data_IF_220183036502
#
_entry.id   IF_220183036502
#
_cell.length_a   1.000
_cell.length_b   1.000
_cell.length_c   1.000
_cell.angle_alpha   90.00
_cell.angle_beta   90.00
_cell.angle_gamma   90.00
#
_symmetry.space_group_name_H-M   'P 1'
#
loop_
_entity.id
_entity.type
_entity.pdbx_description
1 polymer ?
#
# COMPACT_ATOMS: atom_id res chain seq x y z
N UNK A 1 -12.50 -5.76 -9.16
CA UNK A 1 -12.53 -4.42 -10.24
C UNK A 1 -10.79 -4.42 -10.16
N UNK A 2 -10.37 -4.14 -9.26
CA UNK A 2 -8.43 -4.30 -9.88
C UNK A 2 -8.13 -5.03 -11.00
N UNK A 3 -8.12 -6.57 -10.98
CA UNK A 3 -7.67 -7.15 -12.64
C UNK A 3 -8.66 -6.60 -13.71
N UNK A 4 -9.86 -6.07 -13.67
CA UNK A 4 -10.45 -6.00 -14.90
C UNK A 4 -10.17 -4.53 -15.72
N UNK A 5 -9.86 -3.74 -14.30
CA UNK A 5 -9.79 -2.57 -14.61
C UNK A 5 -7.88 -2.51 -15.46
N UNK A 6 -6.88 -3.57 -14.63
CA UNK A 6 -5.38 -3.29 -15.22
C UNK A 6 -6.16 -4.08 -16.57
N UNK A 7 -6.39 -5.18 -16.85
CA UNK A 7 -6.59 -5.76 -18.06
C UNK A 7 -7.06 -5.31 -19.43
N UNK A 8 -8.11 -3.90 -18.73
CA UNK A 8 -8.62 -2.88 -19.86
C UNK A 8 -7.68 -2.50 -19.79
N UNK A 9 -6.95 -1.88 -19.31
CA UNK A 9 -5.82 -0.89 -19.49
C UNK A 9 -4.47 -1.38 -20.45
N UNK A 10 -4.35 -2.68 -20.17
CA UNK A 10 -3.14 -3.09 -21.26
C UNK A 10 -3.84 -3.42 -22.66
N UNK A 11 -5.17 -3.74 -23.06
CA UNK A 11 -5.51 -4.28 -23.89
C UNK A 11 -5.92 -3.03 -24.63
N UNK A 12 -6.31 -1.99 -23.79
CA UNK A 12 -6.71 -0.38 -24.56
C UNK A 12 -5.70 -0.14 -24.72
N UNK A 13 -4.51 0.27 -24.09
CA UNK A 13 -3.56 1.30 -24.15
C UNK A 13 -3.90 2.71 -23.41
N UNK A 14 -5.14 2.90 -22.68
CA UNK A 14 -5.57 4.24 -22.56
C UNK A 14 -5.29 3.98 -21.18
N UNK A 15 -4.15 4.01 -20.16
CA UNK A 15 -4.29 4.05 -18.99
C UNK A 15 -4.53 5.92 -18.51
N UNK A 16 -4.22 6.23 -19.09
CA UNK A 16 -4.83 7.61 -18.85
C UNK A 16 -6.26 8.54 -18.42
N UNK A 17 -6.99 7.74 -19.20
CA UNK A 17 -8.85 7.65 -18.78
C UNK A 17 -8.92 7.03 -17.69
N UNK A 18 -8.71 5.74 -18.02
CA UNK A 18 -9.04 4.75 -16.65
C UNK A 18 -8.41 5.64 -15.35
N UNK A 19 -6.68 6.24 -15.65
CA UNK A 19 -6.34 7.10 -14.36
C UNK A 19 -7.71 7.99 -13.83
N UNK A 20 -7.81 8.71 -14.72
CA UNK A 20 -8.60 10.25 -14.24
C UNK A 20 -10.02 10.04 -14.04
N UNK A 21 -10.10 8.71 -14.98
CA UNK A 21 -11.78 7.93 -13.98
C UNK A 21 -11.78 7.66 -12.87
N UNK A 22 -10.58 6.36 -11.99
CA UNK A 22 -10.49 6.54 -10.68
C UNK A 22 -10.09 7.92 -9.83
N UNK A 23 -9.02 8.79 -10.15
CA UNK A 23 -9.39 9.55 -9.38
C UNK A 23 -10.46 10.39 -8.95
N UNK A 24 -11.11 11.18 -10.33
CA UNK A 24 -12.41 11.53 -10.06
C UNK A 24 -13.19 10.61 -8.99
N UNK A 25 -13.64 9.95 -9.16
CA UNK A 25 -14.25 9.14 -8.65
C UNK A 25 -14.11 9.27 -6.96
N UNK A 26 -12.47 8.84 -6.66
CA UNK A 26 -11.79 8.88 -5.00
C UNK A 26 -11.98 10.22 -4.89
N UNK A 27 -11.24 11.40 -5.34
CA UNK A 27 -11.33 12.62 -4.85
C UNK A 27 -12.46 13.44 -4.68
N UNK A 28 -13.72 13.44 -5.53
CA UNK A 28 -14.74 14.38 -5.12
C UNK A 28 -15.74 13.85 -4.54
N UNK A 29 -15.52 12.19 -4.14
CA UNK A 29 -16.60 11.59 -3.61
C UNK A 29 -16.36 12.20 -1.89
N UNK A 30 -15.02 12.66 -1.00
CA UNK A 30 -14.59 12.22 -0.04
C UNK A 30 -14.97 14.09 0.18
N UNK A 31 -15.02 15.46 -0.78
CA UNK A 31 -15.32 16.28 -0.37
C UNK A 31 -17.03 16.61 -0.40
N UNK A 32 -17.93 15.52 -0.92
CA UNK A 32 -18.94 15.16 -1.15
C UNK A 32 -19.90 14.67 0.37
N UNK A 33 -18.80 13.86 0.84
CA UNK A 33 -19.51 13.66 2.38
C UNK A 33 -19.99 14.78 2.84
N UNK A 34 -19.32 16.12 2.83
CA UNK A 34 -20.03 18.06 3.18
C UNK A 34 -21.37 17.53 3.18
N UNK A 35 -21.83 17.10 2.08
CA UNK A 35 -23.19 17.58 1.49
C UNK A 35 -24.04 16.80 1.73
N UNK A 36 -23.90 15.47 3.05
CA UNK A 36 -24.74 14.52 3.62
C UNK A 36 -24.80 15.13 4.75
N UNK A 37 -26.46 14.86 5.63
CA UNK A 37 -27.10 15.74 6.15
C UNK A 37 -26.57 14.56 7.08
N UNK A 38 -26.94 15.41 9.18
CA UNK A 38 -27.04 14.42 10.24
C UNK A 38 -27.37 12.70 10.06
N UNK A 39 -28.62 12.37 9.18
CA UNK A 39 -28.94 11.12 9.26
C UNK A 39 -28.88 10.78 7.90
N UNK A 40 -28.03 11.23 7.22
CA UNK A 40 -27.65 10.26 5.67
C UNK A 40 -26.41 9.38 5.72
N UNK A 41 -26.06 8.68 6.95
CA UNK A 41 -25.29 7.60 6.76
C UNK A 41 -25.41 6.68 5.85
N UNK A 42 -26.51 6.23 5.34
CA UNK A 42 -26.61 5.26 4.06
C UNK A 42 -25.61 6.38 2.99
N UNK A 43 -25.96 7.44 2.54
CA UNK A 43 -25.36 7.98 1.55
C UNK A 43 -23.96 8.02 1.82
N UNK A 44 -23.51 8.55 2.84
CA UNK A 44 -21.86 8.68 3.09
C UNK A 44 -21.67 7.10 2.95
N UNK A 45 -22.32 6.12 3.48
CA UNK A 45 -21.26 4.52 3.04
C UNK A 45 -21.61 4.63 1.70
N UNK A 46 -22.55 4.57 1.12
CA UNK A 46 -22.37 4.67 -0.63
C UNK A 46 -21.52 5.38 -1.06
N UNK A 47 -20.82 6.75 -1.13
CA UNK A 47 -19.74 7.39 -1.43
C UNK A 47 -18.60 6.70 -0.72
N UNK A 48 -18.55 6.33 0.62
CA UNK A 48 -17.49 5.82 0.59
C UNK A 48 -16.96 4.32 -0.13
N UNK A 49 -18.02 3.41 -0.33
CA UNK A 49 -17.91 2.36 -1.38
C UNK A 49 -17.44 3.41 -2.96
N UNK A 50 -17.72 4.16 -3.64
CA UNK A 50 -17.60 4.88 -4.92
C UNK A 50 -16.15 5.57 -4.34
N UNK A 51 -15.53 5.81 -3.52
CA UNK A 51 -14.16 5.60 -2.93
C UNK A 51 -13.26 5.02 -3.20
N UNK A 52 -13.67 3.93 -3.06
CA UNK A 52 -12.80 2.63 -2.58
C UNK A 52 -13.03 2.04 -3.92
N UNK A 53 -14.11 2.25 -4.91
CA UNK A 53 -13.88 1.62 -5.78
C UNK A 53 -13.40 2.07 -7.32
N UNK A 54 -13.06 3.82 -7.04
CA UNK A 54 -12.63 4.48 -7.57
C UNK A 54 -10.69 3.74 -7.42
N UNK A 55 -10.55 4.25 -5.93
CA UNK A 55 -8.83 3.41 -5.83
C UNK A 55 -8.80 2.30 -6.42
N UNK A 56 -9.75 1.37 -6.47
CA UNK A 56 -9.36 -0.41 -6.98
C UNK A 56 -9.02 0.01 -8.61
N UNK A 57 -10.42 0.95 -9.03
CA UNK A 57 -9.84 1.04 -10.37
C UNK A 57 -8.53 2.05 -11.07
N UNK A 58 -8.20 3.09 -10.26
CA UNK A 58 -7.05 3.45 -10.70
C UNK A 58 -5.72 2.53 -10.44
N UNK A 59 -5.45 1.94 -9.24
CA UNK A 59 -4.53 1.73 -8.89
C UNK A 59 -3.23 0.49 -9.97
N UNK A 60 -3.92 -0.35 -10.51
CA UNK A 60 -3.19 -1.13 -11.44
C UNK A 60 -2.52 0.04 -12.58
N UNK A 61 -3.40 1.17 -13.28
CA UNK A 61 -2.75 1.53 -14.15
C UNK A 61 -1.87 3.07 -13.77
N UNK A 62 -2.15 3.49 -12.23
CA UNK A 62 -1.21 4.46 -11.86
C UNK A 62 0.39 3.27 -11.70
N UNK A 63 0.18 2.20 -10.95
CA UNK A 63 1.47 1.37 -10.94
C UNK A 63 2.15 1.16 -12.01
N UNK A 64 1.17 1.12 -13.62
CA UNK A 64 1.87 0.69 -14.66
C UNK A 64 2.85 2.16 -15.24
N UNK A 65 1.85 3.16 -15.02
CA UNK A 65 2.80 4.19 -15.30
C UNK A 65 3.51 4.99 -14.55
N UNK A 66 3.90 4.57 -13.09
CA UNK A 66 4.85 4.90 -12.63
C UNK A 66 6.00 3.49 -12.88
N UNK A 67 5.73 2.19 -13.46
CA UNK A 67 6.89 1.05 -13.90
C UNK A 67 7.32 1.93 -15.14
N UNK A 68 6.42 2.62 -15.69
CA UNK A 68 6.83 2.89 -17.49
C UNK A 68 8.19 4.06 -17.25
N UNK A 69 7.85 5.30 -16.15
CA UNK A 69 8.68 6.08 -15.52
C UNK A 69 10.27 5.62 -15.04
N UNK A 70 9.76 4.44 -14.11
CA UNK A 70 10.64 4.11 -13.63
C UNK A 70 11.90 3.15 -14.47
N UNK A 71 11.56 2.85 -15.32
CA UNK A 71 12.67 2.32 -16.97
C UNK A 71 14.05 3.13 -16.27
N UNK A 72 14.39 4.58 -16.23
CA UNK A 72 15.00 5.35 -16.27
C UNK A 72 15.83 5.55 -15.66
N UNK A 73 15.60 5.41 -13.88
CA UNK A 73 15.67 5.17 -12.41
C UNK A 73 16.23 4.39 -11.88
N UNK A 74 15.14 2.96 -12.32
CA UNK A 74 15.41 2.04 -11.14
C UNK A 74 13.92 1.81 -10.65
N UNK A 75 13.43 0.51 -10.84
CA UNK A 75 11.75 0.44 -10.18
C UNK A 75 12.07 0.30 -8.49
N UNK A 76 12.90 0.23 -8.20
CA UNK A 76 12.74 0.41 -6.64
C UNK A 76 12.69 1.97 -6.39
N UNK A 77 13.74 2.48 -6.72
CA UNK A 77 13.56 4.42 -6.48
C UNK A 77 12.23 4.60 -6.81
N UNK A 78 11.62 4.51 -8.10
CA UNK A 78 10.81 5.15 -8.20
C UNK A 78 9.13 4.82 -7.70
N UNK A 79 9.17 3.31 -7.06
CA UNK A 79 8.15 3.17 -6.04
C UNK A 79 8.43 3.38 -4.36
N UNK A 80 9.92 3.36 -4.14
CA UNK A 80 9.67 4.12 -2.97
C UNK A 80 9.64 5.49 -2.80
N UNK A 81 9.94 6.49 -3.87
CA UNK A 81 10.03 7.70 -3.74
C UNK A 81 8.21 7.83 -4.11
N UNK A 82 7.60 7.46 -4.33
CA UNK A 82 6.05 7.06 -4.40
C UNK A 82 5.63 7.21 -3.50
N UNK A 83 6.04 5.84 -2.33
CA UNK A 83 5.59 5.72 -1.03
C UNK A 83 6.22 6.77 -0.32
N UNK A 84 6.89 7.21 -0.15
CA UNK A 84 7.51 8.60 0.49
C UNK A 84 6.46 9.16 0.43
N UNK A 85 6.07 9.67 -0.96
CA UNK A 85 5.15 10.73 -1.11
C UNK A 85 3.38 10.40 -0.62
N UNK A 86 3.07 9.28 -0.83
CA UNK A 86 2.04 9.09 -0.16
C UNK A 86 2.35 8.75 1.71
N UNK A 87 3.28 8.52 1.89
CA UNK A 87 3.14 8.55 3.32
C UNK A 87 3.20 10.21 3.93
N UNK A 88 3.79 10.77 3.21
CA UNK A 88 3.66 12.79 3.35
C UNK A 88 1.90 13.01 3.14
N UNK A 89 1.12 12.44 2.25
CA UNK A 89 -0.27 12.78 2.04
C UNK A 89 -1.06 12.18 3.36
N UNK A 90 -0.69 10.83 3.60
CA UNK A 90 -1.25 9.94 5.23
C UNK A 90 -0.93 11.15 6.56
N UNK A 91 0.17 11.49 6.80
CA UNK A 91 0.68 12.64 7.84
C UNK A 91 -0.30 14.18 7.63
N UNK A 92 -0.08 14.76 6.42
CA UNK A 92 -0.41 15.87 6.21
C UNK A 92 -2.19 16.07 6.18
N UNK A 93 -2.76 14.96 5.69
CA UNK A 93 -4.65 14.51 6.04
C UNK A 93 -4.57 15.12 7.09
N UNK A 94 -4.62 14.25 8.11
CA UNK A 94 -4.65 14.62 9.68
C UNK A 94 -4.60 15.65 9.95
N UNK A 95 -3.38 16.35 9.82
CA UNK A 95 -2.25 18.11 10.18
C UNK A 95 -3.49 18.81 9.40
N UNK A 96 -3.94 18.75 8.40
CA UNK A 96 -4.79 19.93 7.62
C UNK A 96 -6.48 19.54 8.48
N UNK A 97 -6.84 18.72 8.57
CA UNK A 97 -8.55 18.44 9.51
C UNK A 97 -8.06 18.84 11.13
N UNK A 98 -7.24 18.66 11.83
CA UNK A 98 -6.74 19.01 13.08
C UNK A 98 -6.87 20.61 13.15
N UNK A 99 -5.69 20.97 11.97
CA UNK A 99 -5.48 23.06 11.59
C UNK A 99 -6.65 23.48 11.39
N UNK A 100 -7.88 22.89 10.87
CA UNK A 100 -8.86 23.47 10.53
C UNK A 100 -9.37 23.03 12.09
N UNK A 101 -9.81 22.25 12.42
CA UNK A 101 -10.75 22.14 13.74
C UNK A 101 -10.07 23.15 14.96
N UNK A 102 -9.06 23.70 15.13
CA UNK A 102 -8.30 24.87 16.07
C UNK A 102 -9.05 25.64 15.51
N UNK A 103 -9.42 25.99 14.32
CA UNK A 103 -9.36 27.95 13.92
C UNK A 103 -11.35 27.60 14.06
N UNK A 104 -11.58 26.13 13.57
CA UNK A 104 -13.56 26.55 13.04
C UNK A 104 -13.91 25.89 14.86
N UNK A 105 -13.94 27.02 15.81
CA UNK A 105 -14.50 25.86 17.34
C UNK A 105 -16.16 26.21 17.12
N UNK A 106 -16.55 27.29 16.83
CA UNK A 106 -17.94 27.39 16.60
C UNK A 106 -18.78 26.12 15.79
N UNK A 107 -20.23 26.23 16.45
CA UNK A 107 -20.82 25.10 15.40
C UNK A 107 -20.88 23.88 16.23
N UNK A 108 -22.24 22.81 15.61
CA UNK A 108 -21.90 21.56 16.36
C UNK A 108 -20.84 20.42 15.97
N UNK A 109 -20.17 19.33 16.44
CA UNK A 109 -19.41 18.51 16.15
C UNK A 109 -19.79 18.17 14.78
N UNK A 110 -20.96 18.00 14.23
CA UNK A 110 -21.28 17.71 12.66
C UNK A 110 -20.74 18.36 11.77
N UNK A 111 -21.07 20.06 12.32
CA UNK A 111 -20.91 21.30 11.24
C UNK A 111 -19.31 21.58 10.82
N UNK A 112 -18.61 20.74 11.84
CA UNK A 112 -17.09 21.02 12.02
C UNK A 112 -16.53 20.05 11.32
N UNK A 113 -17.00 18.69 11.00
CA UNK A 113 -16.61 17.51 10.29
C UNK A 113 -17.05 18.16 8.79
N UNK A 114 -17.92 18.19 8.83
CA UNK A 114 -18.47 18.61 7.17
C UNK A 114 -17.70 19.60 6.22
N UNK A 115 -17.64 20.84 7.36
CA UNK A 115 -16.42 21.73 7.00
C UNK A 115 -15.07 21.06 6.69
N UNK A 116 -14.68 20.25 7.59
CA UNK A 116 -13.29 19.65 7.16
C UNK A 116 -13.28 18.99 5.75
N UNK A 117 -14.06 17.90 5.96
CA UNK A 117 -14.25 17.74 4.37
C UNK A 117 -14.63 18.38 2.86
N UNK A 118 -15.10 19.23 3.00
CA UNK A 118 -15.33 20.68 2.27
C UNK A 118 -14.06 21.31 1.90
N UNK A 119 -12.77 21.23 3.05
CA UNK A 119 -11.71 21.63 3.07
C UNK A 119 -11.07 20.58 2.06
N UNK A 120 -11.03 19.69 2.50
CA UNK A 120 -10.47 18.39 1.25
C UNK A 120 -10.83 18.80 -0.05
N UNK A 121 -11.49 19.66 -0.25
CA UNK A 121 -12.37 19.72 -2.11
C UNK A 121 -10.31 20.44 -2.62
N UNK A 122 -9.71 21.31 -1.58
CA UNK A 122 -8.60 21.84 -2.19
C UNK A 122 -7.46 21.27 -2.57
N UNK A 123 -7.29 20.01 -2.14
CA UNK A 123 -5.83 19.25 -2.00
C UNK A 123 -6.13 18.46 -3.25
N UNK A 124 -7.75 18.24 -3.39
CA UNK A 124 -8.38 17.47 -4.35
C UNK A 124 -8.38 17.74 -5.66
N UNK A 125 -8.97 19.18 -5.76
CA UNK A 125 -8.92 19.68 -7.34
C UNK A 125 -6.75 20.12 -7.37
N UNK A 126 -6.07 19.96 -6.25
CA UNK A 126 -5.10 20.60 -6.76
C UNK A 126 -4.15 19.56 -7.36
N UNK A 127 -4.46 17.70 -6.94
CA UNK A 127 -4.24 16.84 -7.43
C UNK A 127 -4.72 16.43 -8.85
N UNK A 128 -6.07 16.52 -9.13
CA UNK A 128 -6.47 16.61 -10.53
C UNK A 128 -6.15 17.46 -11.68
N UNK A 129 -5.82 18.97 -11.22
CA UNK A 129 -4.93 19.70 -11.77
C UNK A 129 -3.95 18.83 -12.18
N UNK A 130 -3.00 18.64 -11.13
CA UNK A 130 -1.58 17.85 -11.70
C UNK A 130 -1.74 17.42 -12.35
N UNK A 131 -2.67 16.07 -12.18
CA UNK A 131 -2.99 14.81 -13.31
C UNK A 131 -3.50 15.39 -14.80
N UNK A 132 -3.98 16.72 -15.09
CA UNK A 132 -4.21 16.82 -16.33
C UNK A 132 -2.82 17.12 -16.28
N UNK A 133 -2.15 17.80 -15.70
CA UNK A 133 -0.99 18.76 -16.39
C UNK A 133 -0.08 17.77 -16.91
N UNK A 134 0.30 16.15 -16.03
CA UNK A 134 0.80 15.39 -16.29
C UNK A 134 0.13 14.60 -17.69
N UNK A 135 -0.36 14.40 -17.92
CA UNK A 135 -1.24 14.21 -18.78
C UNK A 135 -0.65 15.26 -20.25
N UNK A 136 -1.10 15.96 -19.79
CA UNK A 136 -0.65 17.18 -21.15
C UNK A 136 1.03 17.33 -21.42
N UNK A 137 1.70 16.77 -20.72
CA UNK A 137 3.32 16.90 -20.51
C UNK A 137 3.49 15.50 -21.22
N UNK A 138 3.10 14.47 -21.07
CA UNK A 138 3.03 12.91 -21.33
C UNK A 138 2.33 11.91 -21.71
N UNK A 139 1.29 12.56 -22.65
CA UNK A 139 0.09 12.41 -23.36
C UNK A 139 0.36 11.09 -23.55
N UNK A 140 1.44 9.94 -24.20
CA UNK A 140 2.04 8.43 -24.15
C UNK A 140 3.04 8.00 -22.93
N UNK A 141 2.54 7.44 -21.54
CA UNK A 141 3.31 7.26 -21.07
C UNK A 141 4.63 5.89 -21.35
N UNK A 142 3.86 5.21 -22.27
CA UNK A 142 4.52 3.81 -22.73
C UNK A 142 5.80 4.48 -23.64
N UNK A 143 5.81 5.73 -23.89
CA UNK A 143 7.07 6.16 -25.03
C UNK A 143 8.39 6.17 -23.93
N UNK A 144 7.98 6.26 -22.40
CA UNK A 144 9.61 5.83 -21.77
C UNK A 144 9.71 4.71 -21.56
N UNK A 145 8.95 3.83 -22.23
CA UNK A 145 9.69 2.59 -23.06
C UNK A 145 9.20 1.81 -23.59
N UNK A 146 10.08 1.85 -25.06
CA UNK A 146 9.21 2.19 -26.36
C UNK A 146 9.18 0.73 -27.07
N UNK A 147 9.81 -0.26 -26.45
CA UNK A 147 9.77 -2.18 -26.95
C UNK A 147 8.25 -2.78 -26.83
N UNK A 148 7.33 -2.17 -26.42
CA UNK A 148 6.03 -2.77 -26.36
C UNK A 148 5.36 -2.89 -27.37
N UNK A 149 5.34 -3.15 -28.75
CA UNK A 149 4.88 -2.96 -30.01
C UNK A 149 3.36 -3.50 -29.86
N UNK A 150 3.32 -4.63 -28.89
CA UNK A 150 2.23 -6.24 -29.28
C UNK A 150 1.86 -6.53 -28.07
N UNK A 151 0.41 -6.59 -27.82
CA UNK A 151 0.12 -7.00 -26.75
C UNK A 151 0.49 -8.32 -26.39
N UNK A 152 1.04 -8.96 -25.37
CA UNK A 152 1.80 -10.09 -24.95
C UNK A 152 0.88 -10.50 -23.98
N UNK A 153 0.28 -11.41 -23.89
CA UNK A 153 -0.79 -12.02 -22.72
C UNK A 153 0.03 -12.64 -21.29
N UNK A 154 -0.24 -11.73 -20.22
CA UNK A 154 0.36 -12.46 -19.14
C UNK A 154 0.15 -13.97 -19.19
N UNK A 155 1.54 -14.37 -19.53
CA UNK A 155 1.71 -16.10 -19.25
C UNK A 155 2.10 -16.26 -17.54
N UNK A 156 1.39 -16.56 -16.71
CA UNK A 156 2.06 -16.74 -15.15
C UNK A 156 2.89 -17.90 -14.82
N UNK A 157 4.07 -17.54 -15.52
CA UNK A 157 5.11 -18.79 -15.29
C UNK A 157 5.85 -19.12 -13.86
N UNK A 158 6.07 -19.63 -13.93
CA UNK A 158 6.06 -20.36 -12.49
C UNK A 158 7.26 -19.90 -11.79
N UNK A 159 8.00 -18.42 -11.83
CA UNK A 159 8.60 -17.33 -11.34
C UNK A 159 7.68 -16.43 -10.35
N UNK A 160 6.53 -15.65 -11.22
CA UNK A 160 5.55 -15.04 -11.43
C UNK A 160 4.21 -15.67 -10.12
N UNK A 161 4.45 -17.09 -10.07
CA UNK A 161 3.47 -17.65 -9.42
C UNK A 161 3.94 -18.13 -7.88
N UNK A 162 5.06 -18.69 -7.50
CA UNK A 162 6.08 -18.47 -7.21
C UNK A 162 6.18 -17.37 -5.91
N UNK A 163 6.25 -15.90 -6.79
CA UNK A 163 6.41 -14.75 -5.93
C UNK A 163 5.12 -14.47 -5.70
N UNK A 164 4.07 -14.94 -6.17
CA UNK A 164 2.44 -14.45 -5.63
C UNK A 164 2.41 -15.56 -4.37
N UNK A 165 2.89 -16.46 -4.24
CA UNK A 165 3.15 -17.22 -3.56
C UNK A 165 2.98 -16.85 -2.31
N UNK A 166 4.44 -15.99 -2.31
CA UNK A 166 5.08 -15.48 -0.91
C UNK A 166 4.94 -14.39 -0.64
N UNK A 167 4.32 -13.70 -1.53
CA UNK A 167 3.49 -12.65 -1.40
C UNK A 167 2.16 -13.02 -0.13
N UNK A 168 1.48 -13.84 -0.43
CA UNK A 168 0.33 -14.17 -0.26
C UNK A 168 0.75 -14.52 1.27
N UNK A 169 1.82 -15.56 1.63
CA UNK A 169 2.26 -16.08 3.00
C UNK A 169 2.70 -14.52 3.42
N UNK A 170 3.55 -13.52 3.31
CA UNK A 170 3.96 -12.37 3.78
C UNK A 170 2.65 -11.54 4.11
N UNK A 171 1.45 -11.46 3.30
CA UNK A 171 0.60 -10.45 3.68
C UNK A 171 -0.38 -11.16 4.48
N UNK A 172 -0.54 -12.30 4.51
CA UNK A 172 -0.96 -13.00 5.64
C UNK A 172 -0.97 -13.18 6.91
N UNK A 173 0.65 -13.04 6.73
CA UNK A 173 1.16 -13.16 8.23
C UNK A 173 1.36 -11.39 8.84
N UNK A 174 1.23 -10.95 7.93
CA UNK A 174 1.50 -9.36 7.69
C UNK A 174 -0.04 -8.64 8.94
N UNK A 175 0.17 -8.11 10.72
CA UNK A 175 -1.16 -7.39 11.01
C UNK A 175 -1.04 -6.31 10.63
N UNK A 176 -2.44 -5.84 10.93
CA UNK A 176 -3.07 -4.38 10.83
C UNK A 176 -2.57 -3.70 11.71
N UNK A 177 -2.11 -2.32 11.99
CA UNK A 177 -1.90 -1.82 12.42
C UNK A 177 -3.04 -1.43 13.42
N UNK A 178 -4.27 -1.34 12.88
CA UNK A 178 -5.60 -1.65 14.29
C UNK A 178 -5.06 -2.65 15.09
N UNK A 179 -4.79 -3.61 14.54
CA UNK A 179 -4.49 -4.70 15.69
C UNK A 179 -4.09 -4.60 17.00
N UNK A 180 -2.07 -3.38 16.45
CA UNK A 180 -1.73 -2.90 17.24
C UNK A 180 -2.39 -2.23 18.10
N UNK A 181 -2.96 -1.20 17.72
CA UNK A 181 -3.83 -0.46 18.64
C UNK A 181 -4.92 -0.67 19.27
N UNK A 182 -5.36 -1.67 19.58
CA UNK A 182 -6.46 -2.69 19.77
C UNK A 182 -5.56 -3.00 21.37
N UNK A 183 -4.66 -4.03 20.73
CA UNK A 183 -4.07 -4.25 21.93
C UNK A 183 -3.18 -3.46 22.85
N UNK A 184 -2.65 -2.05 22.60
CA UNK A 184 -2.07 -1.10 23.23
C UNK A 184 -3.31 -0.90 24.16
N UNK A 185 -4.20 -0.67 23.79
CA UNK A 185 -5.44 0.05 24.44
C UNK A 185 -6.33 -0.95 25.88
N UNK A 186 -5.91 -2.02 25.40
CA UNK A 186 -7.17 -2.83 26.21
C UNK A 186 -5.69 -3.78 27.37
N UNK A 187 -5.02 -3.92 26.62
CA UNK A 187 -3.63 -4.66 27.47
C UNK A 187 -2.39 -3.87 28.37
N UNK A 188 -1.91 -3.19 27.17
CA UNK A 188 -0.84 -2.56 27.86
C UNK A 188 -0.91 -0.97 27.84
N UNK A 189 -2.25 -0.76 28.06
CA UNK A 189 -2.32 1.19 28.63
C UNK A 189 -1.75 1.38 30.00
N UNK A 190 -0.96 0.46 30.91
CA UNK A 190 -0.02 0.94 31.48
C UNK A 190 1.28 0.80 31.10
N UNK A 191 1.81 0.89 30.11
CA UNK A 191 2.92 0.71 29.64
C UNK A 191 2.57 2.33 28.53
N UNK A 192 2.17 2.21 27.63
CA UNK A 192 1.85 3.45 26.97
C UNK A 192 0.76 3.57 27.06
N UNK A 193 -0.09 5.07 26.90
CA UNK A 193 -1.10 5.53 27.14
C UNK A 193 -2.15 5.68 25.77
N UNK A 194 -3.00 5.36 25.61
CA UNK A 194 -3.72 5.39 24.25
C UNK A 194 -4.06 6.58 23.80
N UNK A 195 -3.64 7.83 24.40
CA UNK A 195 -3.34 9.36 23.97
C UNK A 195 -2.16 9.41 23.22
N UNK A 196 -0.71 8.42 23.27
CA UNK A 196 0.09 8.49 22.40
C UNK A 196 -0.12 7.68 20.99
N UNK A 197 -0.92 6.92 20.97
CA UNK A 197 -1.28 5.75 19.83
C UNK A 197 -1.03 6.31 18.84
N UNK A 198 -1.52 7.90 18.45
CA UNK A 198 -1.62 8.67 17.12
C UNK A 198 -0.64 9.51 16.72
N UNK A 199 0.14 9.30 18.02
CA UNK A 199 1.76 9.49 17.58
C UNK A 199 2.72 8.71 17.05
N UNK A 200 2.35 7.48 17.79
CA UNK A 200 3.11 6.14 17.93
C UNK A 200 2.80 5.60 16.46
N UNK A 201 2.07 5.69 15.61
CA UNK A 201 1.55 5.25 14.32
C UNK A 201 1.77 6.84 13.48
N UNK A 202 2.01 8.07 13.55
CA UNK A 202 2.84 8.84 12.92
C UNK A 202 4.33 7.93 12.49
N UNK A 203 4.77 8.06 14.00
CA UNK A 203 6.26 7.53 14.21
C UNK A 203 6.36 6.40 13.17
N UNK A 204 5.29 5.26 13.10
CA UNK A 204 5.77 4.24 12.57
C UNK A 204 5.40 4.55 11.30
N UNK A 205 4.95 5.72 10.34
CA UNK A 205 4.60 5.62 8.88
C UNK A 205 5.47 6.68 8.51
N UNK A 206 6.49 6.97 9.46
CA UNK A 206 7.79 8.03 9.48
C UNK A 206 8.89 7.04 8.67
N UNK A 207 8.54 5.75 9.88
CA UNK A 207 10.07 4.75 9.49
C UNK A 207 9.67 3.97 8.61
N UNK A 208 8.12 3.86 7.78
CA UNK A 208 7.88 3.54 6.62
C UNK A 208 8.39 3.99 5.29
N UNK A 209 8.30 5.19 5.58
CA UNK A 209 8.62 6.02 4.72
C UNK A 209 10.07 6.33 4.40
N UNK A 210 10.77 6.61 4.98
CA UNK A 210 12.21 6.16 4.86
C UNK A 210 13.09 4.37 4.74
N UNK A 211 12.12 3.51 5.46
CA UNK A 211 12.24 2.22 4.80
C UNK A 211 12.08 2.25 3.71
N UNK A 212 10.87 2.33 2.68
CA UNK A 212 10.66 2.40 1.40
C UNK A 212 11.48 2.79 0.34
N UNK A 213 12.12 3.97 0.75
CA UNK A 213 13.53 4.68 -0.13
C UNK A 213 14.92 4.00 0.03
N UNK A 214 15.11 3.46 1.18
CA UNK A 214 16.34 2.67 1.47
C UNK A 214 16.09 1.38 0.66
N UNK A 215 14.91 0.35 1.37
CA UNK A 215 14.59 -0.92 0.86
C UNK A 215 14.49 -0.74 -0.79
N UNK A 216 13.53 0.47 -1.60
CA UNK A 216 13.71 0.65 -2.81
C UNK A 216 15.12 0.51 -3.53
N UNK A 217 15.92 1.53 -2.78
CA UNK A 217 17.77 1.69 -3.22
C UNK A 217 18.18 0.44 -3.34
N UNK A 218 18.20 -0.44 -1.89
CA UNK A 218 18.39 -1.65 -2.46
C UNK A 218 18.30 -2.91 -3.42
N UNK A 219 17.07 -2.89 -3.58
CA UNK A 219 16.31 -3.98 -4.44
C UNK A 219 17.01 -3.41 -5.95
N UNK A 220 17.24 -1.77 -6.34
CA UNK A 220 17.48 -1.74 -7.76
C UNK A 220 19.00 -2.30 -7.42
N UNK A 221 20.06 -2.38 -6.54
CA UNK A 221 21.23 -2.79 -6.55
C UNK A 221 21.83 -4.60 -6.36
N UNK A 222 20.51 -5.19 -5.56
CA UNK A 222 20.45 -6.71 -4.75
C UNK A 222 19.23 -7.41 -4.97
N UNK A 223 18.49 -6.67 -5.98
CA UNK A 223 17.09 -7.68 -6.64
C UNK A 223 16.18 -7.91 -5.39
N UNK A 224 15.43 -9.20 -5.65
CA UNK A 224 14.51 -9.80 -5.17
C UNK A 224 15.10 -10.32 -3.83
N UNK A 225 16.62 -10.62 -3.31
CA UNK A 225 17.16 -10.61 -1.98
C UNK A 225 17.16 -9.65 -1.35
N UNK A 226 16.37 -8.75 -1.54
CA UNK A 226 16.25 -7.35 -0.29
C UNK A 226 14.82 -8.07 -0.01
N UNK A 227 13.74 -8.37 -0.48
CA UNK A 227 12.61 -9.29 -0.21
C UNK A 227 12.96 -10.26 1.13
N UNK A 228 13.90 -11.21 0.85
CA UNK A 228 14.44 -12.11 2.01
C UNK A 228 15.10 -11.19 3.42
N UNK A 229 14.99 -9.90 3.04
CA UNK A 229 15.97 -9.60 4.32
C UNK A 229 14.79 -8.72 4.98
N UNK A 230 14.12 -8.14 4.22
CA UNK A 230 12.60 -7.18 4.60
C UNK A 230 11.90 -8.36 5.58
N UNK A 231 11.25 -9.41 4.85
CA UNK A 231 10.59 -10.57 5.77
C UNK A 231 11.42 -10.97 7.18
N UNK A 232 12.77 -11.29 7.10
CA UNK A 232 13.97 -11.53 8.17
C UNK A 232 13.48 -10.42 9.48
N UNK A 233 13.51 -9.30 9.32
CA UNK A 233 13.55 -7.67 9.42
C UNK A 233 12.28 -7.51 10.25
N UNK A 234 10.90 -7.88 9.49
CA UNK A 234 9.93 -7.48 10.43
C UNK A 234 9.17 -8.73 10.81
N UNK A 235 9.59 -10.46 10.47
CA UNK A 235 8.98 -11.24 11.49
C UNK A 235 9.09 -11.04 12.58
N UNK A 236 9.70 -10.46 13.49
CA UNK A 236 9.74 -10.28 15.08
C UNK A 236 8.89 -9.36 15.58
N UNK A 237 8.29 -8.48 14.85
CA UNK A 237 7.44 -7.43 15.18
C UNK A 237 5.69 -7.81 16.42
N UNK A 238 5.34 -8.84 15.76
CA UNK A 238 4.63 -9.54 16.26
C UNK A 238 5.13 -10.19 18.07
N UNK A 239 5.97 -10.66 18.33
CA UNK A 239 6.49 -10.83 19.21
C UNK A 239 6.72 -9.87 20.31
N UNK A 240 7.50 -8.88 19.49
CA UNK A 240 8.13 -7.66 20.36
C UNK A 240 6.46 -6.54 20.51
N UNK A 241 5.56 -6.53 19.54
CA UNK A 241 4.27 -5.60 19.73
C UNK A 241 3.70 -6.21 21.17
N UNK A 242 3.34 -7.47 21.08
CA UNK A 242 1.94 -8.26 21.84
C UNK A 242 2.37 -8.96 22.60
N UNK A 243 3.95 -9.84 22.49
CA UNK A 243 4.60 -10.47 24.10
C UNK A 243 5.73 -9.58 24.76
N UNK A 244 5.57 -7.46 24.29
CA UNK A 244 6.67 -7.11 24.87
C UNK A 244 5.97 -6.54 26.33
N UNK A 245 6.65 -6.45 27.56
CA UNK A 245 5.89 -6.30 28.60
C UNK A 245 6.68 -4.56 28.96
N UNK A 246 7.86 -4.26 27.98
CA UNK A 246 8.13 -2.64 28.43
C UNK A 246 8.03 -1.51 27.03
N UNK A 247 7.77 -0.55 27.46
CA UNK A 247 7.62 0.37 26.22
C UNK A 247 8.30 0.55 25.32
N UNK A 248 9.96 0.09 25.43
CA UNK A 248 10.68 0.12 24.23
C UNK A 248 10.78 -1.21 23.55
N UNK A 249 10.15 -2.31 23.78
CA UNK A 249 9.88 -4.04 23.36
C UNK A 249 8.76 -3.15 22.44
N UNK A 250 7.50 -2.64 22.83
CA UNK A 250 6.62 -2.25 21.78
C UNK A 250 7.31 -1.36 21.09
N UNK A 251 7.56 -0.31 21.09
CA UNK A 251 8.23 0.87 20.23
C UNK A 251 9.04 0.47 19.63
N UNK A 252 9.83 -1.02 19.71
CA UNK A 252 10.78 -1.28 18.97
C UNK A 252 10.39 -2.75 17.69
N UNK A 253 9.10 -2.92 17.92
CA UNK A 253 8.03 -3.73 17.31
C UNK A 253 7.46 -3.02 16.51
N UNK A 254 6.83 -1.85 17.00
CA UNK A 254 6.08 -0.93 15.37
C UNK A 254 7.10 -0.33 15.25
N UNK A 255 8.61 0.05 15.30
CA UNK A 255 9.41 0.35 14.25
C UNK A 255 9.71 -1.14 13.31
N UNK A 256 9.98 -2.06 13.56
CA UNK A 256 10.31 -3.44 12.89
C UNK A 256 8.72 -3.20 11.88
N UNK A 257 7.65 -3.35 12.23
CA UNK A 257 6.28 -3.34 11.64
C UNK A 257 6.68 -2.43 10.06
N UNK A 258 6.18 -0.87 10.71
CA UNK A 258 6.80 0.31 9.96
C UNK A 258 8.15 0.19 8.84
N UNK A 259 9.20 -0.86 9.19
CA UNK A 259 9.87 -1.36 8.33
C UNK A 259 9.82 -2.14 7.32
N UNK A 260 8.82 -3.17 7.97
CA UNK A 260 7.93 -4.60 7.06
C UNK A 260 7.23 -3.73 6.00
N UNK A 261 6.61 -2.59 6.20
CA UNK A 261 5.45 -2.09 5.82
C UNK A 261 6.02 -0.91 4.67
N UNK A 262 7.04 -0.44 4.62
CA UNK A 262 7.91 0.56 3.86
C UNK A 262 8.49 -0.80 2.74
N UNK A 263 8.97 -1.71 3.26
CA UNK A 263 9.23 -2.74 2.40
C UNK A 263 7.81 -3.55 1.77
N UNK A 264 7.52 -3.63 1.93
CA UNK A 264 6.12 -3.91 1.15
C UNK A 264 5.39 -3.24 -0.02
N UNK A 265 5.52 -1.90 0.20
CA UNK A 265 5.00 -1.12 -0.56
C UNK A 265 5.63 -0.42 -1.97
N UNK A 266 7.10 -0.81 -1.56
CA UNK A 266 8.07 -0.17 -2.78
C UNK A 266 8.42 -1.50 -3.50
N UNK A 267 9.32 -2.41 -2.79
CA UNK A 267 9.89 -3.63 -3.02
C UNK A 267 8.94 -4.67 -4.01
N UNK A 268 7.88 -5.20 -3.61
CA UNK A 268 7.09 -5.42 -3.99
C UNK A 268 6.23 -4.81 -5.43
N UNK A 269 5.94 -3.96 -5.67
CA UNK A 269 5.74 -3.49 -6.88
C UNK A 269 6.65 -3.06 -7.92
N UNK A 270 7.72 -2.97 -7.55
CA UNK A 270 9.13 -3.24 -8.08
C UNK A 270 9.62 -4.51 -8.43
N UNK A 271 8.92 -5.43 -7.68
CA UNK A 271 9.35 -7.04 -8.32
C UNK A 271 8.19 -7.43 -9.61
N UNK A 272 7.18 -7.17 -9.59
CA UNK A 272 6.12 -7.07 -10.51
C UNK A 272 6.52 -6.44 -11.50
N UNK A 273 6.90 -5.65 -11.44
CA UNK A 273 7.76 -5.23 -12.97
C UNK A 273 8.74 -5.43 -13.21
N UNK A 274 9.72 -6.24 -12.72
CA UNK A 274 10.71 -7.18 -13.65
C UNK A 274 10.23 -8.16 -13.77
N UNK A 275 8.71 -8.99 -13.29
CA UNK A 275 8.53 -10.09 -13.79
C UNK A 275 7.24 -10.12 -15.13
N UNK A 276 6.78 -9.31 -14.77
CA UNK A 276 5.91 -9.07 -15.84
C UNK A 276 6.50 -8.32 -17.52
N UNK A 277 5.76 -8.82 -18.47
CA UNK A 277 5.74 -8.01 -19.61
C UNK A 277 4.79 -6.82 -19.82
N UNK A 278 5.87 -6.02 -20.62
CA UNK A 278 5.63 -4.20 -20.35
C UNK A 278 4.56 -4.22 -20.65
N UNK A 279 3.61 -4.99 -22.13
CA UNK A 279 2.43 -5.22 -22.66
C UNK A 279 1.24 -5.37 -21.90
N UNK A 280 1.67 -6.14 -20.53
CA UNK A 280 1.01 -6.69 -19.82
C UNK A 280 0.61 -6.40 -17.94
N UNK A 281 1.66 -5.12 -18.28
CA UNK A 281 2.00 -5.18 -16.75
C UNK A 281 0.94 -4.48 -16.01
N UNK A 282 0.39 -4.03 -16.04
CA UNK A 282 -1.28 -3.38 -15.59
C UNK A 282 -1.87 -4.69 -15.18
N UNK A 283 -2.48 -5.69 -16.14
CA UNK A 283 -2.67 -7.07 -15.72
C UNK A 283 -1.95 -8.06 -14.61
N UNK A 284 -0.63 -7.55 -14.62
CA UNK A 284 0.51 -8.33 -13.50
C UNK A 284 -0.01 -7.75 -11.85
N UNK A 285 -0.06 -6.29 -11.99
CA UNK A 285 -0.23 -5.50 -10.94
C UNK A 285 -2.08 -5.76 -10.28
N UNK A 286 -2.22 -5.83 -11.28
CA UNK A 286 -4.09 -6.60 -10.76
C UNK A 286 -4.12 -7.58 -10.45
N UNK A 287 -3.70 -8.61 -10.81
CA UNK A 287 -3.50 -9.83 -10.09
C UNK A 287 -2.64 -9.65 -8.36
N UNK A 288 -1.52 -9.15 -8.65
CA UNK A 288 -0.92 -9.13 -7.67
C UNK A 288 -1.47 -7.84 -6.50
N UNK A 289 -2.18 -6.96 -6.89
CA UNK A 289 -2.78 -6.42 -5.93
C UNK A 289 -4.00 -7.18 -5.32
N UNK A 290 -4.67 -8.29 -6.16
CA UNK A 290 -6.18 -9.09 -6.01
C UNK A 290 -5.46 -10.13 -4.80
N UNK A 291 -4.69 -10.85 -5.08
CA UNK A 291 -3.76 -11.66 -4.63
C UNK A 291 -2.87 -11.30 -2.88
N UNK A 292 -2.60 -10.02 -3.27
CA UNK A 292 -1.85 -9.27 -1.38
C UNK A 292 -3.51 -9.31 -0.74
N UNK A 293 -4.30 -8.10 -1.49
CA UNK A 293 -5.48 -8.14 -0.80
C UNK A 293 -6.23 -8.66 -0.52
N UNK A 294 -6.47 -10.04 -0.71
CA UNK A 294 -6.71 -11.47 -0.24
C UNK A 294 -5.95 -11.96 0.60
N UNK A 295 -5.01 -12.23 0.75
CA UNK A 295 -4.14 -12.89 2.06
C UNK A 295 -4.41 -12.03 3.01
N UNK A 296 -3.93 -10.99 2.62
CA UNK A 296 -3.86 -9.64 3.95
C UNK A 296 -5.36 -9.98 4.89
N UNK A 297 -6.65 -9.35 3.63
CA UNK A 297 -7.92 -10.00 4.53
C UNK A 297 -8.13 -11.24 5.04
N UNK A 298 -7.99 -12.13 4.73
CA UNK A 298 -7.63 -13.67 5.55
C UNK A 298 -6.82 -13.76 6.94
N UNK A 299 -5.49 -12.83 6.64
CA UNK A 299 -4.98 -13.13 7.64
C UNK A 299 -5.17 -12.44 8.81
N UNK A 300 -5.58 -11.03 8.46
CA UNK A 300 -6.41 -10.49 9.72
C UNK A 300 -7.49 -10.78 10.71
N UNK A 301 -8.26 -11.62 9.44
CA UNK A 301 -9.26 -12.11 10.33
C UNK A 301 -9.07 -13.09 10.62
N UNK A 302 -7.91 -14.08 10.24
CA UNK A 302 -7.33 -15.26 11.38
C UNK A 302 -6.20 -15.26 12.24
N UNK A 303 -5.81 -14.24 12.10
CA UNK A 303 -4.63 -13.61 13.03
C UNK A 303 -5.45 -12.68 14.48
N UNK A 304 -6.55 -12.05 13.84
CA UNK A 304 -7.24 -11.20 15.04
C UNK A 304 -8.22 -12.31 15.77
N UNK A 305 -8.53 -13.48 15.32
CA UNK A 305 -9.49 -14.22 15.55
C UNK A 305 -8.57 -15.80 16.34
N UNK A 306 -7.37 -15.28 16.31
CA UNK A 306 -6.43 -16.12 17.60
C UNK A 306 -6.20 -14.51 18.68
N UNK A 307 -6.49 -13.85 18.04
CA UNK A 307 -5.69 -12.60 19.19
C UNK A 307 -6.16 -12.82 20.43
N UNK A 308 -8.15 -13.40 20.40
CA UNK A 308 -8.48 -13.46 21.41
C UNK A 308 -8.53 -15.13 21.85
N UNK A 309 -7.38 -15.76 21.56
CA UNK A 309 -7.57 -17.42 21.99
C UNK A 309 -6.35 -17.45 22.43
N UNK A 310 -5.11 -17.01 21.53
CA UNK A 310 -3.79 -17.35 22.35
C UNK A 310 -3.10 -16.46 21.55
N UNK A 311 -2.01 -14.83 22.36
CA UNK A 311 -1.57 -13.96 22.19
C UNK A 311 -0.19 -15.04 21.07
N UNK A 312 0.33 -15.77 22.28
CA UNK A 312 1.34 -15.85 21.57
C UNK A 312 1.43 -17.00 20.13
N UNK A 313 0.58 -17.87 19.82
CA UNK A 313 -0.24 -18.83 18.83
C UNK A 313 -0.38 -17.40 17.82
N UNK A 314 -0.68 -16.40 17.97
CA UNK A 314 -1.03 -15.76 16.87
C UNK A 314 0.02 -15.00 16.70
N UNK A 315 1.23 -14.61 17.46
CA UNK A 315 2.56 -13.84 17.04
C UNK A 315 3.49 -15.19 16.25
N UNK A 316 3.11 -15.98 16.70
CA UNK A 316 4.28 -17.56 16.00
C UNK A 316 3.79 -17.52 14.75
N UNK A 317 1.86 -17.87 14.50
CA UNK A 317 1.51 -17.96 13.27
C UNK A 317 2.11 -16.45 12.24
N UNK A 318 2.05 -15.29 12.48
CA UNK A 318 2.50 -13.90 12.17
C UNK A 318 3.75 -14.08 11.54
N UNK A 319 4.66 -14.18 12.32
CA UNK A 319 6.17 -14.43 11.88
C UNK A 319 7.11 -16.06 11.17
N UNK A 320 5.86 -17.13 11.78
CA UNK A 320 6.03 -18.33 10.71
C UNK A 320 5.21 -18.47 9.37
N UNK A 321 4.55 -16.98 9.04
CA UNK A 321 3.89 -17.36 7.64
C UNK A 321 4.62 -16.21 7.27
N UNK A 322 5.18 -14.94 7.76
CA UNK A 322 6.29 -14.06 7.03
C UNK A 322 7.47 -14.83 6.69
N UNK A 323 8.18 -15.75 7.62
CA UNK A 323 9.09 -16.40 7.50
C UNK A 323 9.29 -17.20 6.34
N UNK A 324 7.96 -18.37 5.98
CA UNK A 324 7.86 -19.32 4.95
C UNK A 324 7.62 -18.37 4.14
N UNK A 325 7.48 -17.14 3.95
CA UNK A 325 7.94 -16.37 2.34
C UNK A 325 9.04 -16.22 1.76
N UNK A 326 9.94 -16.83 2.70
CA UNK A 326 11.09 -16.84 2.07
C UNK A 326 11.64 -17.40 1.24
N UNK A 327 11.37 -18.83 1.33
CA UNK A 327 12.06 -19.92 0.41
C UNK A 327 11.12 -20.04 -0.80
N UNK A 328 9.89 -19.15 -0.85
CA UNK A 328 9.43 -18.79 -2.61
C UNK A 328 10.15 -17.61 -3.12
N UNK A 329 10.53 -16.59 -1.98
CA UNK A 329 11.22 -15.54 -3.37
C UNK A 329 12.42 -16.00 -3.49
N UNK A 330 12.92 -16.51 -2.75
CA UNK A 330 14.66 -17.58 -2.83
C UNK A 330 14.41 -18.10 -4.24
N UNK A 331 13.37 -19.19 -4.27
CA UNK A 331 13.31 -19.79 -5.63
C UNK A 331 13.03 -19.01 -6.79
N UNK A 332 11.85 -18.07 -6.78
CA UNK A 332 11.36 -17.21 -7.41
C UNK A 332 12.78 -16.32 -8.42
N UNK A 333 13.57 -15.77 -7.34
CA UNK A 333 14.95 -15.46 -7.70
C UNK A 333 15.93 -15.98 -8.59
N UNK A 334 15.82 -17.38 -7.79
CA UNK A 334 17.14 -18.01 -8.80
C UNK A 334 16.38 -18.50 -10.18
N UNK A 335 15.26 -18.90 -10.42
CA UNK A 335 14.49 -18.54 -12.04
C UNK A 335 14.89 -17.44 -12.48
N UNK A 336 14.51 -15.77 -12.27
CA UNK A 336 14.61 -15.53 -12.72
C UNK A 336 16.12 -14.72 -12.94
N UNK A 337 17.37 -14.88 -11.91
CA UNK A 337 18.42 -14.86 -12.87
C UNK A 337 19.23 -15.98 -14.04
N UNK A 338 18.31 -17.64 -13.81
CA UNK A 338 19.10 -18.51 -14.55
C UNK A 338 17.98 -17.75 -16.14
N UNK A 339 17.16 -17.14 -16.52
CA UNK A 339 16.42 -16.80 -17.44
C UNK A 339 17.00 -15.55 -18.05
N UNK A 340 17.93 -14.83 -17.25
CA UNK A 340 19.03 -13.82 -17.74
C UNK A 340 20.00 -13.62 -18.00
N UNK A 341 20.49 -15.02 -17.87
CA UNK A 341 22.19 -15.54 -18.10
C UNK A 341 21.56 -16.07 -19.48
N UNK A 342 20.77 -16.79 -19.71
CA UNK A 342 20.27 -17.49 -20.81
C UNK A 342 20.06 -16.48 -22.07
N UNK A 343 19.91 -15.35 -22.14
CA UNK A 343 19.24 -14.63 -22.70
C UNK A 343 20.64 -13.31 -23.44
#
# INVERSE_FOLDING_TARGET
MRIVSGRLADRTRKYWPILMAGYCLELITIPALALVGENGWIAACVLLVIQKAGKAIKKPATDTVVSFAASQEGAGKAFGLQELLDQFGAVLGPLLLYVIMLFKTEGSTFERYSFCFLALAVPAIITLTLLIVTRCNFPNPELFEPDAKEYVPLKADKRFVLYIIGICLFAFGFLDYSLVAMHVSRTASDIISAEVLPLLYSAAMLVDAVAALLFGYLYDRWGMKVLVVSAIVSAPFSFLVFLGKSSLTLIAGVVMWGIGMGAQESILKAAVTDMTPKSSRATGFGIFSLAFGVAWFLGSWTLGALYDVNLTLMASVSAACQLLAIPFYILSSNLMNKSRGTA
#
